data_IF_724748261553
#
_entry.id   IF_724748261553
#
_cell.length_a   1.000
_cell.length_b   1.000
_cell.length_c   1.000
_cell.angle_alpha   90.00
_cell.angle_beta   90.00
_cell.angle_gamma   90.00
#
_symmetry.space_group_name_H-M   'P 1'
#
loop_
_entity.id
_entity.type
_entity.pdbx_description
1 polymer ?
#
# COMPACT_ATOMS: atom_id res chain seq x y z
N UNK A 1 -0.97 -19.66 -5.62
CA UNK A 1 -0.82 -18.03 -5.88
C UNK A 1 -0.37 -17.87 -6.85
N UNK A 2 -0.53 -16.54 -7.38
CA UNK A 2 -0.24 -15.95 -9.21
C UNK A 2 0.26 -14.67 -8.65
N UNK A 3 1.16 -14.27 -9.46
CA UNK A 3 2.13 -13.13 -9.67
C UNK A 3 1.88 -12.89 -11.11
N UNK A 4 1.13 -11.74 -11.27
CA UNK A 4 1.08 -10.88 -12.21
C UNK A 4 1.51 -9.33 -12.49
N UNK A 5 2.26 -9.46 -13.51
CA UNK A 5 2.99 -8.27 -14.01
C UNK A 5 2.28 -7.37 -14.51
N UNK A 6 2.13 -5.95 -14.12
CA UNK A 6 0.92 -5.19 -14.44
C UNK A 6 1.93 -3.37 -14.63
N UNK A 7 1.62 -2.71 -15.56
CA UNK A 7 2.21 -1.70 -15.55
C UNK A 7 1.04 -0.24 -15.57
N UNK A 8 1.36 0.15 -14.46
CA UNK A 8 0.17 0.92 -14.25
C UNK A 8 0.71 3.10 -14.27
N UNK A 9 -0.30 3.44 -14.60
CA UNK A 9 0.30 5.39 -14.59
C UNK A 9 0.92 5.63 -12.90
N UNK A 10 1.10 6.71 -13.15
CA UNK A 10 1.14 7.61 -11.57
C UNK A 10 -0.16 7.22 -11.01
N UNK A 11 -0.10 7.14 -9.56
CA UNK A 11 -1.52 7.13 -9.17
C UNK A 11 -1.03 8.17 -7.73
N UNK A 12 -1.86 8.08 -7.28
CA UNK A 12 -2.36 9.19 -5.53
C UNK A 12 -2.99 8.04 -4.33
N UNK A 13 -2.46 7.54 -3.38
CA UNK A 13 -3.16 7.43 -2.16
C UNK A 13 -3.28 8.44 -1.41
N UNK A 14 -4.46 8.02 -0.62
CA UNK A 14 -4.83 9.05 -0.16
C UNK A 14 -5.32 8.65 1.34
N UNK A 15 -4.96 8.94 2.57
CA UNK A 15 -5.35 8.36 4.12
C UNK A 15 -4.37 8.76 5.60
N UNK A 16 -4.11 8.42 6.30
CA UNK A 16 -3.33 8.85 7.10
C UNK A 16 -1.89 8.32 7.32
N UNK A 17 -0.91 9.05 7.59
CA UNK A 17 -0.09 8.96 8.06
C UNK A 17 0.73 8.75 9.49
N UNK A 18 1.45 8.03 9.43
CA UNK A 18 2.30 8.02 11.06
C UNK A 18 3.82 7.92 10.49
N UNK A 19 4.50 8.25 11.53
CA UNK A 19 5.89 8.57 11.40
C UNK A 19 6.49 8.00 12.67
N UNK A 20 6.94 6.73 12.65
CA UNK A 20 8.01 6.01 13.36
C UNK A 20 9.42 5.78 13.34
N UNK A 21 9.91 5.00 14.63
CA UNK A 21 11.32 4.40 14.11
C UNK A 21 10.99 3.12 13.91
N UNK A 22 11.94 2.75 12.74
CA UNK A 22 11.36 0.79 12.28
C UNK A 22 11.36 0.11 12.90
N UNK A 23 12.19 0.02 14.18
CA UNK A 23 11.89 -0.86 15.32
C UNK A 23 10.83 -0.83 15.74
N UNK A 24 10.00 -0.46 15.91
CA UNK A 24 8.35 0.17 16.45
C UNK A 24 7.65 -0.66 15.88
N UNK A 25 7.79 -1.17 14.23
CA UNK A 25 6.51 -1.29 13.51
C UNK A 25 5.81 -2.29 13.61
N UNK A 26 6.44 -3.22 14.43
CA UNK A 26 5.49 -4.70 14.92
C UNK A 26 4.79 -4.39 15.56
N UNK A 27 5.27 -3.30 17.20
CA UNK A 27 4.14 -2.94 17.49
C UNK A 27 3.05 -1.86 16.94
N UNK A 28 3.49 -0.66 16.43
CA UNK A 28 2.69 0.38 16.57
C UNK A 28 1.85 0.23 14.90
N UNK A 29 2.02 -0.69 14.18
CA UNK A 29 1.06 -1.04 12.68
C UNK A 29 -0.04 -1.57 13.18
N UNK A 30 -0.06 -2.95 14.57
CA UNK A 30 -1.40 -3.15 14.25
C UNK A 30 -2.60 -2.30 15.43
N UNK A 31 -1.70 -1.33 16.48
CA UNK A 31 -2.21 -0.26 16.82
C UNK A 31 -2.89 0.50 15.76
N UNK A 32 -2.06 1.20 15.19
CA UNK A 32 -2.86 2.11 14.14
C UNK A 32 -4.14 1.40 13.41
N UNK A 33 -4.02 0.09 12.68
CA UNK A 33 -5.55 -0.43 12.23
C UNK A 33 -6.70 -0.67 13.46
N UNK A 34 -6.16 -0.77 14.84
CA UNK A 34 -6.99 -1.44 16.03
C UNK A 34 -8.00 0.11 16.02
N UNK A 35 -6.77 1.56 16.65
CA UNK A 35 -7.33 2.66 16.74
C UNK A 35 -8.40 3.05 15.65
N UNK A 36 -7.92 2.85 14.02
CA UNK A 36 -8.71 2.98 12.95
C UNK A 36 -10.31 2.41 13.03
N UNK A 37 -9.85 1.28 13.31
CA UNK A 37 -11.34 0.59 13.18
C UNK A 37 -12.16 0.77 14.52
N UNK A 38 -11.88 1.50 15.47
CA UNK A 38 -12.53 1.94 16.91
C UNK A 38 -13.13 2.87 16.53
N UNK A 39 -12.37 3.79 16.05
CA UNK A 39 -13.00 5.34 15.61
C UNK A 39 -13.76 5.60 14.33
N UNK A 40 -13.42 6.64 13.32
CA UNK A 40 -14.04 6.74 12.50
C UNK A 40 -13.64 6.76 11.19
N UNK A 41 -12.24 6.54 11.09
CA UNK A 41 -11.13 6.53 10.45
C UNK A 41 -11.01 5.78 9.17
N UNK A 42 -11.63 4.09 9.61
CA UNK A 42 -11.59 2.55 8.46
C UNK A 42 -13.28 3.40 7.75
N UNK A 43 -13.92 3.58 8.47
CA UNK A 43 -14.97 3.99 7.47
C UNK A 43 -15.26 5.84 6.79
N UNK A 44 -14.44 6.34 7.44
CA UNK A 44 -13.92 7.31 5.95
C UNK A 44 -13.39 6.90 5.17
N UNK A 45 -12.30 6.11 5.01
CA UNK A 45 -11.72 5.81 3.97
C UNK A 45 -12.42 4.70 3.15
N UNK A 46 -13.19 3.48 3.78
CA UNK A 46 -14.19 3.21 2.84
C UNK A 46 -15.49 4.08 2.01
N UNK A 47 -15.84 4.89 2.86
CA UNK A 47 -16.43 5.83 2.23
C UNK A 47 -15.93 6.45 0.44
N UNK A 48 -14.64 6.89 1.48
CA UNK A 48 -13.82 7.75 -0.19
C UNK A 48 -13.47 6.96 -1.04
N UNK A 49 -13.12 5.11 -1.11
CA UNK A 49 -12.82 4.39 -1.72
C UNK A 49 -14.29 4.00 -2.55
N UNK A 50 -15.35 3.81 -2.12
CA UNK A 50 -16.07 3.21 -2.76
C UNK A 50 -17.20 4.18 -3.36
N UNK A 51 -16.95 5.46 -3.32
CA UNK A 51 -17.21 6.56 -4.44
C UNK A 51 -16.45 6.49 -5.58
N UNK A 52 -14.84 6.14 -5.57
CA UNK A 52 -14.13 6.34 -6.34
C UNK A 52 -13.88 4.66 -6.97
N UNK A 53 -13.75 3.57 -6.57
CA UNK A 53 -13.33 2.17 -6.83
C UNK A 53 -12.62 2.08 -7.44
N UNK A 54 -11.00 2.41 -6.83
CA UNK A 54 -10.09 2.77 -7.95
C UNK A 54 -9.32 1.57 -7.49
N UNK A 55 -8.01 1.01 -8.26
CA UNK A 55 -6.63 0.18 -7.87
C UNK A 55 -6.04 1.01 -7.68
N UNK A 56 -4.34 0.44 -6.58
CA UNK A 56 -5.44 -1.11 -6.14
C UNK A 56 -6.70 -0.99 -4.93
N UNK A 57 -7.03 -1.90 -4.94
CA UNK A 57 -8.76 -1.69 -4.12
C UNK A 57 -8.45 -2.32 -2.87
N UNK A 58 -9.54 -1.52 -1.84
CA UNK A 58 -10.17 -1.80 -0.69
C UNK A 58 -8.81 -0.74 0.51
N UNK A 59 -8.81 -0.85 1.18
CA UNK A 59 -8.11 -0.26 2.64
C UNK A 59 -6.51 -0.94 1.91
N UNK A 60 -5.38 0.03 2.05
CA UNK A 60 -3.93 -0.18 1.97
C UNK A 60 -3.24 0.40 2.56
N UNK A 61 -2.13 -0.88 3.54
CA UNK A 61 -1.21 -0.67 4.49
C UNK A 61 0.10 -0.34 3.61
N UNK A 62 0.70 0.94 3.84
CA UNK A 62 2.22 1.46 3.11
C UNK A 62 3.26 1.90 3.73
N UNK A 63 4.09 1.37 3.54
CA UNK A 63 5.31 1.70 4.52
C UNK A 63 6.13 2.10 3.59
N UNK A 64 6.94 2.81 4.23
CA UNK A 64 7.90 3.66 3.51
C UNK A 64 8.53 4.25 3.78
N UNK A 65 10.52 3.53 4.28
CA UNK A 65 11.87 4.31 4.83
C UNK A 65 11.93 5.61 4.32
N UNK A 66 12.07 6.50 4.98
CA UNK A 66 13.06 7.48 4.91
C UNK A 66 14.24 7.49 3.80
N UNK A 67 14.77 8.43 3.07
CA UNK A 67 15.59 8.03 2.61
C UNK A 67 16.96 8.74 3.05
N UNK A 68 16.66 9.62 3.89
CA UNK A 68 18.01 10.31 4.67
C UNK A 68 17.90 10.09 5.68
N UNK A 69 17.43 9.02 6.00
CA UNK A 69 17.06 8.74 7.82
C UNK A 69 16.33 7.05 8.09
N UNK A 70 17.08 6.07 7.33
CA UNK A 70 16.47 4.75 6.90
C UNK A 70 16.21 4.15 8.55
N UNK A 71 16.75 4.62 9.75
CA UNK A 71 15.98 4.54 11.07
C UNK A 71 14.60 4.55 11.15
N UNK A 72 13.85 5.60 10.55
CA UNK A 72 12.17 6.12 10.61
C UNK A 72 11.61 5.77 9.24
N UNK A 73 10.37 5.59 9.64
CA UNK A 73 9.21 5.31 8.37
C UNK A 73 8.50 5.86 8.55
N UNK A 74 7.24 5.91 6.87
CA UNK A 74 6.29 6.49 7.50
C UNK A 74 5.29 5.09 7.29
N UNK A 75 3.94 4.93 7.95
CA UNK A 75 3.25 4.22 7.70
C UNK A 75 1.79 4.80 6.94
N UNK A 76 1.25 4.59 6.13
CA UNK A 76 0.02 5.28 5.72
C UNK A 76 -1.05 4.20 5.44
N UNK A 77 -2.15 4.48 6.41
CA UNK A 77 -3.31 3.79 6.04
C UNK A 77 -4.17 4.33 5.37
N UNK A 78 -4.44 3.75 4.25
CA UNK A 78 -5.09 5.14 2.98
C UNK A 78 -5.83 4.17 1.96
N UNK A 79 -6.46 4.76 1.03
CA UNK A 79 -7.29 4.14 -0.26
C UNK A 79 -6.28 4.70 -1.59
N UNK A 80 -6.53 4.45 -2.30
CA UNK A 80 -6.22 5.16 -3.89
C UNK A 80 -7.08 5.92 -4.40
N UNK A 81 -7.17 7.60 -4.27
CA UNK A 81 -7.66 8.13 -4.58
C UNK A 81 -8.26 8.40 -5.83
N UNK A 82 -6.66 8.90 -7.03
CA UNK A 82 -7.07 9.17 -8.28
C UNK A 82 -5.78 8.69 -9.08
N UNK A 83 -6.09 8.22 -10.08
CA UNK A 83 -4.97 7.48 -11.44
C UNK A 83 -4.70 8.99 -12.11
N UNK A 84 -3.73 9.18 -12.42
CA UNK A 84 -3.14 10.24 -13.15
C UNK A 84 -4.22 11.66 -13.17
N UNK A 85 -3.57 11.99 -12.01
CA UNK A 85 -4.45 13.25 -11.56
C UNK A 85 -3.61 14.60 -11.42
N UNK A 86 -3.98 15.71 -12.12
CA UNK A 86 -2.74 16.71 -12.06
C UNK A 86 -2.82 17.33 -10.30
N UNK A 87 -1.85 17.89 -9.52
CA UNK A 87 -1.35 18.41 -8.69
C UNK A 87 -2.48 19.55 -8.09
N UNK A 88 -3.17 20.43 -9.02
CA UNK A 88 -4.47 20.66 -8.55
C UNK A 88 -5.67 20.13 -8.04
N UNK A 89 -5.87 19.39 -8.20
CA UNK A 89 -6.93 18.57 -7.21
C UNK A 89 -6.67 17.98 -6.37
N UNK A 90 -5.12 17.81 -5.71
CA UNK A 90 -4.83 16.96 -4.55
C UNK A 90 -5.15 18.00 -3.58
N UNK A 91 -5.93 19.55 -3.70
CA UNK A 91 -6.43 20.16 -2.53
C UNK A 91 -7.60 20.42 -1.96
N UNK A 92 -8.31 19.12 -2.47
CA UNK A 92 -9.66 18.95 -2.10
C UNK A 92 -10.21 17.76 -1.22
N UNK A 93 -8.77 17.49 -0.55
CA UNK A 93 -8.97 16.25 0.33
C UNK A 93 -9.59 16.79 2.02
N UNK A 94 -10.38 15.79 2.89
CA UNK A 94 -10.16 16.49 4.16
C UNK A 94 -9.03 17.12 4.61
N UNK A 95 -8.91 17.63 5.78
CA UNK A 95 -8.06 18.17 6.39
C UNK A 95 -7.07 17.18 7.19
N UNK A 96 -7.72 16.16 7.37
CA UNK A 96 -6.95 15.44 8.54
C UNK A 96 -6.18 13.79 7.70
N UNK A 97 -6.58 14.08 6.27
CA UNK A 97 -5.57 13.55 5.10
C UNK A 97 -4.54 13.88 4.39
N UNK A 98 -3.75 12.99 4.41
CA UNK A 98 -2.62 13.04 3.37
C UNK A 98 -2.91 12.65 2.17
N UNK A 99 -2.42 13.28 0.99
CA UNK A 99 -1.62 12.12 -0.11
C UNK A 99 -0.07 12.29 -0.58
N UNK A 100 -0.39 10.81 -1.22
CA UNK A 100 0.97 10.63 -1.57
C UNK A 100 1.35 9.88 -3.17
N UNK A 101 1.89 10.85 -4.14
CA UNK A 101 2.17 10.22 -5.40
C UNK A 101 2.84 9.16 -5.69
N UNK A 102 2.54 8.13 -6.36
CA UNK A 102 3.48 7.04 -6.45
C UNK A 102 3.75 7.37 -7.94
N UNK A 103 4.98 6.92 -8.33
CA UNK A 103 5.21 7.13 -10.04
C UNK A 103 4.71 6.03 -11.01
N UNK A 104 4.74 6.53 -12.23
CA UNK A 104 4.21 5.32 -13.41
C UNK A 104 5.64 4.32 -12.52
N UNK A 105 5.47 2.98 -12.80
CA UNK A 105 6.13 1.98 -12.85
C UNK A 105 5.51 0.84 -12.90
N UNK A 106 6.10 -0.06 -13.13
CA UNK A 106 5.41 -1.90 -13.22
C UNK A 106 5.63 -2.42 -11.84
N UNK A 107 4.74 -3.09 -11.71
CA UNK A 107 4.23 -3.97 -10.13
C UNK A 107 4.17 -5.30 -10.53
N UNK A 108 4.47 -6.27 -9.62
CA UNK A 108 3.80 -7.47 -9.72
C UNK A 108 3.11 -7.87 -8.24
N UNK A 109 2.03 -8.05 -8.63
CA UNK A 109 0.34 -7.64 -8.58
C UNK A 109 0.01 -9.62 -7.75
N UNK A 110 0.71 -9.53 -6.23
CA UNK A 110 0.34 -11.34 -5.78
C UNK A 110 -0.60 -11.30 -4.77
N UNK A 111 -1.69 -12.46 -5.25
CA UNK A 111 -2.84 -12.43 -4.78
C UNK A 111 -2.16 -13.11 -3.34
N UNK A 112 -2.52 -12.50 -2.17
CA UNK A 112 -2.66 -13.22 -0.90
C UNK A 112 -3.47 -13.68 -0.13
N UNK A 113 -5.02 -14.24 -0.83
CA UNK A 113 -5.93 -14.58 -0.04
C UNK A 113 -5.79 -16.05 1.17
N UNK A 114 -6.53 -15.93 2.09
CA UNK A 114 -6.72 -16.56 2.94
C UNK A 114 -6.07 -15.84 4.64
N UNK A 115 -5.90 -16.61 5.65
CA UNK A 115 -6.28 -15.83 6.88
C UNK A 115 -4.78 -14.98 7.24
N UNK A 116 -4.99 -13.99 8.42
CA UNK A 116 -3.86 -13.14 8.53
C UNK A 116 -2.83 -13.82 9.41
N UNK A 117 -1.80 -13.67 10.03
CA UNK A 117 -1.08 -13.12 9.17
C UNK A 117 -0.21 -14.43 7.81
N UNK A 118 -0.99 -15.26 7.87
CA UNK A 118 0.22 -16.59 7.03
C UNK A 118 0.15 -16.22 5.18
N UNK A 119 -1.07 -15.83 5.78
CA UNK A 119 -1.24 -15.19 3.79
C UNK A 119 -0.48 -14.39 3.74
N UNK A 120 -0.24 -13.08 4.10
CA UNK A 120 0.57 -12.24 3.86
C UNK A 120 2.11 -12.57 3.73
N UNK A 121 2.65 -13.40 5.03
CA UNK A 121 3.76 -14.28 4.61
C UNK A 121 4.26 -15.12 3.54
N UNK A 122 2.72 -15.76 3.09
CA UNK A 122 3.28 -16.24 2.23
C UNK A 122 3.40 -15.44 0.71
N UNK A 123 2.54 -14.66 0.73
CA UNK A 123 3.01 -13.82 -0.76
C UNK A 123 4.13 -13.18 -0.41
N UNK A 124 4.35 -13.00 0.11
CA UNK A 124 6.12 -12.19 0.43
C UNK A 124 7.79 -13.42 0.08
N UNK A 125 7.18 -14.47 0.71
CA UNK A 125 7.84 -15.08 0.16
C UNK A 125 8.05 -15.93 -0.93
N UNK A 126 6.45 -16.24 -1.88
CA UNK A 126 6.33 -15.87 -2.98
C UNK A 126 7.25 -15.19 -4.07
N UNK A 127 6.86 -13.92 -3.84
CA UNK A 127 7.65 -12.88 -4.57
C UNK A 127 9.33 -12.96 -4.41
N UNK A 128 9.66 -13.30 -3.26
CA UNK A 128 11.20 -13.21 -3.29
C UNK A 128 11.77 -14.74 -3.79
N UNK A 129 10.82 -15.96 -4.50
CA UNK A 129 11.40 -16.71 -4.91
C UNK A 129 11.19 -16.57 -6.73
N UNK A 130 10.08 -15.74 -6.82
CA UNK A 130 9.75 -15.55 -8.12
C UNK A 130 11.37 -14.71 -8.41
N UNK A 131 11.42 -13.66 -7.79
CA UNK A 131 11.95 -12.06 -8.04
C UNK A 131 13.36 -12.05 -9.35
N UNK A 132 14.35 -13.72 -8.54
CA UNK A 132 15.50 -13.76 -8.87
C UNK A 132 15.56 -14.31 -10.10
N UNK A 133 14.68 -15.19 -10.89
CA UNK A 133 14.46 -15.81 -12.13
C UNK A 133 13.60 -14.80 -12.83
N UNK A 134 13.03 -14.01 -12.72
CA UNK A 134 11.93 -13.04 -13.00
C UNK A 134 12.57 -12.24 -14.52
N UNK A 135 13.60 -11.76 -14.19
CA UNK A 135 13.97 -10.33 -14.78
C UNK A 135 13.79 -9.26 -14.66
N UNK A 136 13.53 -9.11 -13.50
CA UNK A 136 13.05 -8.13 -13.02
C UNK A 136 13.92 -7.19 -11.40
N UNK A 137 14.02 -6.62 -11.38
CA UNK A 137 14.69 -6.23 -9.57
C UNK A 137 13.76 -5.42 -9.30
N UNK A 138 13.56 -5.25 -7.78
CA UNK A 138 12.43 -4.23 -6.99
C UNK A 138 13.37 -3.07 -7.56
N UNK A 139 12.41 -1.96 -7.04
CA UNK A 139 12.24 -1.03 -7.44
C UNK A 139 12.33 0.26 -6.19
N UNK A 140 12.89 1.13 -6.17
CA UNK A 140 12.93 1.51 -4.55
C UNK A 140 11.86 2.32 -3.59
N UNK A 141 10.65 1.74 -4.33
CA UNK A 141 9.14 2.42 -3.57
C UNK A 141 8.91 1.60 -2.92
N UNK A 142 7.66 1.91 -2.30
CA UNK A 142 6.90 1.03 -1.09
C UNK A 142 5.86 0.10 -1.54
N UNK A 143 5.99 -1.07 -0.65
CA UNK A 143 5.42 -1.86 -1.42
C UNK A 143 4.00 -1.76 -0.82
N UNK A 144 2.87 -2.10 -1.43
CA UNK A 144 1.48 -1.57 -1.07
C UNK A 144 0.57 -3.17 -0.56
N UNK A 145 0.11 -3.24 0.70
CA UNK A 145 -0.49 -4.33 0.86
C UNK A 145 -1.93 -3.74 0.98
N UNK A 146 -3.21 -4.21 0.09
CA UNK A 146 -4.00 -4.62 -0.41
C UNK A 146 -5.40 -5.07 0.74
N UNK A 147 -6.38 -4.67 1.51
CA UNK A 147 -6.97 -5.62 2.38
C UNK A 147 -8.06 -5.26 1.12
N UNK A 148 -9.05 -6.06 0.47
CA UNK A 148 -10.24 -6.13 -0.10
C UNK A 148 -11.65 -6.31 0.64
N UNK A 149 -11.67 -7.24 1.02
CA UNK A 149 -12.43 -8.00 2.62
C UNK A 149 -11.73 -9.11 3.26
N UNK A 150 -12.74 -9.85 3.87
CA UNK A 150 -11.88 -10.46 4.79
C UNK A 150 -11.09 -11.81 4.26
N UNK A 151 -10.34 -11.90 4.59
CA UNK A 151 -9.52 -13.61 4.11
C UNK A 151 -8.87 -13.29 2.18
N UNK A 152 -9.37 -11.98 1.73
CA UNK A 152 -8.40 -11.46 0.58
C UNK A 152 -7.91 -10.12 0.96
N UNK A 153 -6.69 -10.56 0.69
CA UNK A 153 -5.53 -9.37 -0.08
C UNK A 153 -5.00 -9.39 -1.38
N UNK A 154 -4.29 -8.37 -1.42
CA UNK A 154 -3.22 -8.54 -2.65
C UNK A 154 -1.87 -7.62 -2.52
N UNK A 155 -1.00 -8.30 -2.89
CA UNK A 155 -0.17 -7.38 -2.60
C UNK A 155 0.66 -6.98 -3.87
N UNK A 156 1.23 -5.36 -3.71
CA UNK A 156 1.85 -5.01 -5.07
C UNK A 156 3.07 -4.63 -4.68
N UNK A 157 3.96 -5.48 -5.58
CA UNK A 157 5.21 -4.86 -5.45
C UNK A 157 5.73 -4.27 -6.27
N UNK A 158 6.77 -2.53 -6.31
CA UNK A 158 7.18 -1.85 -7.35
C UNK A 158 8.40 -2.68 -7.97
N UNK A 159 8.18 -3.10 -9.46
CA UNK A 159 9.31 -3.46 -9.91
C UNK A 159 10.34 -3.25 -10.86
N UNK A 160 11.24 -3.28 -11.45
CA UNK A 160 11.83 -2.68 -12.70
C UNK A 160 12.34 -3.40 -13.73
N UNK A 161 12.79 -3.51 -15.12
CA UNK A 161 13.43 -4.34 -15.80
C UNK A 161 14.78 -4.59 -15.38
N UNK A 162 15.75 -5.41 -15.45
CA UNK A 162 17.25 -5.56 -14.72
C UNK A 162 18.06 -4.77 -16.18
#
# INVERSE_FOLDING_TARGET
>A
MSIVVEHWPAFVITGFKSTFHVRESFARIPKIWQDAARGADLDELYALWSRMDLKPAGILGISLRHLDNPAMMDYFLAVTSFVDVPDALLGELPEHMQSFKLPSVEWAVTDADGPLPTAISNAYKSFGDWLPTSGYMAAPLPVIEAYLKENRQEIWFPIAPK
#
